data_IF_676202073494
#
_entry.id   IF_676202073494
#
_cell.length_a   1.000
_cell.length_b   1.000
_cell.length_c   1.000
_cell.angle_alpha   90.00
_cell.angle_beta   90.00
_cell.angle_gamma   90.00
#
_symmetry.space_group_name_H-M   'P 1'
#
loop_
_entity.id
_entity.type
_entity.pdbx_description
1 polymer ?
#
# COMPACT_ATOMS: atom_id res chain seq x y z
N UNK A 1 -24.96 -24.70 5.73
CA UNK A 1 -24.31 -24.22 4.55
C UNK A 1 -22.70 -24.37 4.99
N UNK A 2 -22.27 -25.52 4.19
CA UNK A 2 -20.31 -25.09 4.35
C UNK A 2 -19.95 -24.47 3.31
N UNK A 3 -19.78 -23.10 3.46
CA UNK A 3 -18.73 -22.44 2.75
C UNK A 3 -17.27 -23.36 2.24
N UNK A 4 -17.39 -23.38 0.93
CA UNK A 4 -16.18 -24.29 -0.06
C UNK A 4 -14.92 -23.52 0.50
N UNK A 5 -14.48 -24.67 1.39
CA UNK A 5 -13.16 -24.91 1.60
C UNK A 5 -12.13 -24.12 0.92
N UNK A 6 -11.71 -22.62 0.76
CA UNK A 6 -11.12 -21.57 0.09
C UNK A 6 -9.99 -22.31 -0.02
N UNK A 7 -9.34 -22.84 -0.84
CA UNK A 7 -8.05 -23.15 -1.10
C UNK A 7 -6.80 -22.12 -1.64
N UNK A 8 -7.22 -21.14 -1.11
CA UNK A 8 -6.61 -19.92 -1.65
C UNK A 8 -6.14 -18.78 -0.60
N UNK A 9 -4.79 -17.90 -0.44
CA UNK A 9 -4.29 -16.98 0.24
C UNK A 9 -4.67 -15.78 -0.44
N UNK A 10 -5.24 -14.65 0.12
CA UNK A 10 -5.61 -13.49 -0.64
C UNK A 10 -4.12 -12.62 0.08
N UNK A 11 -3.98 -12.12 -1.11
CA UNK A 11 -2.81 -10.40 -0.44
C UNK A 11 -3.58 -9.09 -0.82
N UNK A 12 -3.55 -8.66 0.43
CA UNK A 12 -4.08 -6.92 -0.33
C UNK A 12 -2.69 -6.03 0.17
N UNK A 13 -2.16 -5.99 -0.84
CA UNK A 13 -1.17 -4.55 -1.47
C UNK A 13 -1.71 -3.39 -1.03
N UNK A 14 -1.08 -2.02 -0.64
CA UNK A 14 -0.95 -0.56 -0.54
C UNK A 14 0.06 -0.25 -1.09
N UNK A 15 0.13 0.86 -2.05
CA UNK A 15 1.40 1.46 -2.25
C UNK A 15 1.18 3.07 -1.57
N UNK A 16 1.98 3.79 -1.29
CA UNK A 16 1.61 4.80 -0.42
C UNK A 16 3.30 6.08 -0.43
N UNK A 17 3.55 6.54 -1.50
CA UNK A 17 4.17 7.28 -1.75
C UNK A 17 5.04 8.77 -1.12
N UNK A 18 4.04 9.23 -0.01
CA UNK A 18 3.88 10.12 1.11
C UNK A 18 5.02 10.11 1.41
N UNK A 19 5.85 11.14 1.41
CA UNK A 19 7.38 11.69 2.21
C UNK A 19 7.11 12.17 3.96
N UNK A 20 5.81 12.17 4.08
CA UNK A 20 5.49 12.33 5.74
C UNK A 20 4.07 12.57 6.06
N UNK A 21 3.63 12.24 7.37
CA UNK A 21 2.56 12.57 7.56
C UNK A 21 1.96 13.35 8.24
N UNK A 22 2.18 14.67 7.16
CA UNK A 22 1.37 15.64 7.65
C UNK A 22 -0.43 16.09 7.41
N UNK A 23 -1.00 16.96 7.66
CA UNK A 23 -2.07 17.23 7.53
C UNK A 23 -2.81 15.97 6.60
N UNK A 24 -3.93 16.25 5.54
CA UNK A 24 -4.53 15.48 5.05
C UNK A 24 -3.80 14.26 4.57
N UNK A 25 -2.59 14.21 4.63
CA UNK A 25 -1.95 12.74 4.01
C UNK A 25 -1.83 11.99 5.11
N UNK A 26 -1.65 12.00 6.42
CA UNK A 26 -1.46 11.24 7.46
C UNK A 26 -2.92 10.41 7.51
N UNK A 27 -4.47 11.26 7.64
CA UNK A 27 -5.58 11.02 7.56
C UNK A 27 -5.92 10.10 6.31
N UNK A 28 -5.19 10.23 5.22
CA UNK A 28 -5.25 9.32 3.62
C UNK A 28 -4.51 7.41 4.17
N UNK A 29 -3.40 7.90 4.88
CA UNK A 29 -2.49 7.00 5.01
C UNK A 29 -3.54 5.96 6.13
N UNK A 30 -3.99 6.44 6.87
CA UNK A 30 -4.71 6.18 8.01
C UNK A 30 -5.59 5.11 7.75
N UNK A 31 -6.58 5.77 7.03
CA UNK A 31 -8.11 5.35 6.44
C UNK A 31 -7.78 4.47 5.47
N UNK A 32 -6.34 4.29 4.57
CA UNK A 32 -6.20 3.26 3.79
C UNK A 32 -5.48 1.87 4.90
N UNK A 33 -5.04 2.24 5.69
CA UNK A 33 -4.93 1.38 6.99
C UNK A 33 -5.78 0.13 6.93
N UNK A 34 -6.88 1.52 7.45
CA UNK A 34 -7.96 0.98 8.50
C UNK A 34 -8.89 0.19 7.19
N UNK A 35 -8.56 0.22 5.73
CA UNK A 35 -9.12 -0.26 4.43
C UNK A 35 -8.71 -2.11 4.51
N UNK A 36 -7.68 -2.13 5.12
CA UNK A 36 -6.69 -3.09 4.71
C UNK A 36 -7.24 -4.17 6.37
N UNK A 37 -7.36 -3.65 7.51
CA UNK A 37 -7.51 -4.25 8.10
C UNK A 37 -8.77 -4.43 8.76
N UNK A 38 -9.61 -4.21 7.80
CA UNK A 38 -11.36 -4.42 7.40
C UNK A 38 -11.45 -5.70 6.39
N UNK A 39 -10.65 -5.05 5.50
CA UNK A 39 -10.59 -6.58 4.25
C UNK A 39 -9.87 -8.24 5.00
N UNK A 40 -8.93 -8.36 6.26
CA UNK A 40 -8.37 -9.20 6.74
C UNK A 40 -9.43 -9.43 7.31
N UNK A 41 -10.42 -8.93 8.21
CA UNK A 41 -11.07 -8.89 9.18
C UNK A 41 -12.45 -9.67 8.17
N UNK A 42 -12.61 -9.22 6.96
CA UNK A 42 -14.01 -9.46 6.22
C UNK A 42 -13.89 -11.08 5.41
N UNK A 43 -12.50 -11.09 4.88
CA UNK A 43 -13.02 -12.32 3.86
C UNK A 43 -12.63 -13.40 4.39
N UNK A 44 -11.43 -13.99 5.00
CA UNK A 44 -10.82 -15.19 5.75
C UNK A 44 -9.89 -15.27 6.29
N UNK A 45 -9.66 -16.39 6.80
CA UNK A 45 -8.42 -16.36 7.70
C UNK A 45 -7.20 -16.62 7.43
N UNK A 46 -7.02 -16.49 5.47
CA UNK A 46 -5.96 -16.90 5.07
C UNK A 46 -5.27 -15.16 3.91
N UNK A 47 -6.46 -14.08 4.96
CA UNK A 47 -6.08 -13.37 3.90
C UNK A 47 -5.00 -12.39 4.63
N UNK A 48 -4.05 -11.95 3.66
CA UNK A 48 -3.23 -10.91 4.73
C UNK A 48 -2.67 -9.86 4.18
N UNK A 49 -2.26 -8.88 4.73
CA UNK A 49 -2.26 -7.23 3.73
C UNK A 49 -0.70 -6.90 4.09
N UNK A 50 -0.51 -5.98 3.07
CA UNK A 50 1.14 -5.23 3.05
C UNK A 50 0.92 -4.04 2.69
N UNK A 51 0.70 -2.68 3.54
CA UNK A 51 1.26 -1.85 2.70
C UNK A 51 3.18 -0.98 3.35
N UNK A 52 3.11 -0.52 1.75
CA UNK A 52 4.48 0.06 1.67
C UNK A 52 4.62 1.01 1.95
N UNK A 53 5.64 1.92 2.98
CA UNK A 53 5.35 3.09 3.26
C UNK A 53 7.10 3.91 3.06
N UNK A 54 7.16 4.95 2.61
CA UNK A 54 8.41 5.94 2.81
C UNK A 54 9.83 5.28 3.21
N UNK A 55 9.58 5.66 4.57
CA UNK A 55 10.36 5.43 5.94
C UNK A 55 9.51 4.42 6.96
N UNK A 56 11.28 4.11 7.77
CA UNK A 56 10.71 3.80 9.48
C UNK A 56 9.91 4.91 10.14
N UNK A 57 9.88 6.26 10.03
CA UNK A 57 9.24 6.85 10.63
C UNK A 57 7.27 6.52 10.34
N UNK A 58 7.54 6.49 8.87
CA UNK A 58 6.14 6.73 8.48
C UNK A 58 5.52 5.09 9.62
N UNK A 59 6.04 4.20 9.56
CA UNK A 59 6.14 2.76 9.74
C UNK A 59 5.58 2.52 11.01
N UNK A 60 6.71 3.46 12.05
CA UNK A 60 6.17 3.57 13.30
C UNK A 60 4.76 4.14 13.85
N UNK A 61 4.49 5.32 13.08
CA UNK A 61 3.50 6.04 12.85
C UNK A 61 2.15 4.61 12.68
N UNK A 62 2.38 4.33 11.45
CA UNK A 62 1.34 3.22 11.05
C UNK A 62 1.02 2.08 11.99
N UNK A 63 2.13 1.45 12.62
CA UNK A 63 2.06 0.67 14.18
C UNK A 63 1.62 1.22 15.24
N UNK A 64 1.36 2.22 15.08
CA UNK A 64 0.57 2.84 16.56
C UNK A 64 -0.71 3.15 16.26
N UNK A 65 -0.96 3.11 14.60
CA UNK A 65 -2.27 3.29 14.30
C UNK A 65 -2.91 1.66 14.82
N UNK A 66 -2.63 0.74 14.20
CA UNK A 66 -2.46 -0.59 14.13
C UNK A 66 -2.88 -1.19 15.94
N UNK A 67 -2.08 -0.35 16.66
CA UNK A 67 -2.21 -0.53 18.06
C UNK A 67 -3.69 -0.09 18.57
N UNK A 68 -3.89 1.15 18.47
CA UNK A 68 -4.94 2.41 18.30
C UNK A 68 -5.83 1.16 17.77
N UNK A 69 -6.27 0.85 16.91
CA UNK A 69 -7.32 -0.11 16.49
C UNK A 69 -7.20 -1.50 17.11
N UNK A 70 -6.60 -2.20 17.83
CA UNK A 70 -6.38 -3.03 18.27
C UNK A 70 -6.66 -4.57 17.61
N UNK A 71 -5.73 -4.50 16.50
CA UNK A 71 -5.70 -4.84 15.30
C UNK A 71 -5.11 -6.54 15.90
N UNK A 72 -5.55 -7.59 16.09
CA UNK A 72 -4.79 -8.89 16.38
C UNK A 72 -5.03 -10.07 15.72
N UNK A 73 -4.58 -10.00 14.65
CA UNK A 73 -4.49 -10.96 13.69
C UNK A 73 -3.17 -11.24 13.41
N UNK A 74 -2.46 -12.51 13.99
CA UNK A 74 -1.11 -13.13 14.19
C UNK A 74 -0.61 -12.89 12.89
N UNK A 75 0.56 -11.93 12.47
CA UNK A 75 1.31 -11.77 11.69
C UNK A 75 0.24 -11.65 10.37
N UNK A 76 -0.74 -11.60 9.73
CA UNK A 76 -1.41 -11.47 8.84
C UNK A 76 -1.48 -9.62 8.27
N UNK A 77 -0.57 -8.62 8.84
CA UNK A 77 -0.30 -7.49 8.21
C UNK A 77 1.44 -6.95 8.26
N UNK A 78 1.70 -6.52 7.57
CA UNK A 78 2.73 -6.33 7.60
C UNK A 78 3.10 -4.56 6.79
N UNK A 79 4.07 -3.75 7.34
CA UNK A 79 4.14 -2.40 6.86
C UNK A 79 5.58 -2.65 6.25
N UNK A 80 5.50 -2.42 5.43
CA UNK A 80 7.40 -2.63 4.87
C UNK A 80 7.83 -1.05 4.27
N UNK A 81 9.17 -1.02 4.50
CA UNK A 81 9.78 0.16 4.27
C UNK A 81 10.67 0.23 2.96
N UNK A 82 10.73 1.27 1.85
CA UNK A 82 11.96 1.12 1.31
C UNK A 82 13.11 1.46 1.93
N UNK A 83 13.80 0.54 2.65
CA UNK A 83 15.15 0.15 3.72
C UNK A 83 16.02 0.93 2.61
N UNK A 84 16.35 0.59 1.58
CA UNK A 84 17.41 0.79 0.46
C UNK A 84 16.82 0.99 -0.38
N UNK A 85 16.60 2.73 -0.66
CA UNK A 85 16.46 3.08 -1.58
C UNK A 85 18.02 3.64 -2.04
N UNK A 86 17.92 3.76 -3.55
CA UNK A 86 19.18 4.09 -4.08
C UNK A 86 18.97 6.29 -3.83
N UNK A 87 20.03 6.81 -3.65
CA UNK A 87 20.11 8.76 -3.81
C UNK A 87 19.20 8.71 -4.81
N UNK A 88 19.68 7.71 -6.32
CA UNK A 88 18.64 8.80 -7.28
C UNK A 88 17.12 8.31 -7.29
N UNK A 89 16.92 7.31 -6.71
CA UNK A 89 15.44 7.28 -6.53
C UNK A 89 14.69 8.12 -5.25
N UNK A 90 15.47 9.06 -4.39
CA UNK A 90 14.90 9.79 -3.04
C UNK A 90 15.10 10.67 -3.84
N UNK A 91 15.62 11.13 -4.39
CA UNK A 91 16.26 12.59 -5.29
C UNK A 91 14.75 12.97 -6.42
N UNK A 92 14.71 11.47 -7.68
CA UNK A 92 13.36 11.51 -7.81
C UNK A 92 11.80 11.91 -7.53
N UNK A 93 11.59 11.42 -6.15
CA UNK A 93 10.72 11.01 -5.63
C UNK A 93 10.78 12.79 -4.71
N UNK A 94 11.69 13.14 -4.64
CA UNK A 94 11.75 15.18 -4.17
C UNK A 94 11.57 15.80 -5.11
N UNK A 95 11.98 15.37 -6.27
CA UNK A 95 11.71 16.57 -7.20
C UNK A 95 10.70 16.20 -7.79
N UNK A 96 9.53 15.12 -8.02
CA UNK A 96 8.33 14.82 -8.28
C UNK A 96 7.71 15.76 -6.84
N UNK A 97 7.90 15.28 -5.63
CA UNK A 97 7.03 16.31 -4.62
C UNK A 97 7.27 17.39 -4.81
N UNK A 98 8.15 18.16 -5.16
CA UNK A 98 8.51 19.45 -5.60
C UNK A 98 7.24 19.84 -6.51
N UNK A 99 7.76 19.01 -7.49
CA UNK A 99 6.72 19.46 -8.88
C UNK A 99 5.00 19.77 -8.77
N UNK A 100 4.65 18.82 -7.77
CA UNK A 100 3.37 18.79 -7.57
C UNK A 100 3.23 19.84 -6.44
N UNK A 101 4.02 20.27 -5.26
CA UNK A 101 3.43 21.23 -4.55
C UNK A 101 3.39 22.74 -5.35
N UNK A 102 4.41 22.92 -6.26
CA UNK A 102 4.54 24.01 -7.30
C UNK A 102 2.83 24.06 -7.70
N UNK A 103 2.96 23.00 -8.49
CA UNK A 103 1.77 23.14 -9.94
C UNK A 103 0.64 22.88 -8.50
N UNK A 104 0.47 23.12 -7.46
CA UNK A 104 -0.99 22.75 -6.57
C UNK A 104 -0.86 24.37 -5.96
N UNK A 105 -0.06 25.38 -5.55
CA UNK A 105 0.09 26.68 -5.40
C UNK A 105 -0.31 27.76 -7.03
N UNK A 106 -0.11 27.04 -7.94
CA UNK A 106 -0.12 28.00 -8.79
C UNK A 106 -1.54 27.32 -9.23
N UNK A 107 -2.30 26.72 -9.41
CA UNK A 107 -3.70 26.12 -9.46
C UNK A 107 -4.57 26.98 -8.45
N UNK A 108 -3.78 26.87 -6.96
CA UNK A 108 -4.68 27.47 -5.67
C UNK A 108 -4.80 29.19 -6.05
N UNK A 109 -3.68 29.41 -6.87
CA UNK A 109 -3.65 31.08 -6.73
C UNK A 109 -3.83 31.66 -8.19
N UNK A 110 -3.78 30.76 -9.58
CA UNK A 110 -3.72 31.64 -10.77
C UNK A 110 -4.64 30.54 -11.63
N UNK A 111 -6.05 29.30 -10.49
CA UNK A 111 -6.46 28.68 -11.89
C UNK A 111 -6.01 27.99 -12.79
N UNK A 112 -4.58 27.89 -12.77
CA UNK A 112 -4.02 26.98 -14.37
C UNK A 112 -4.49 25.63 -13.97
N UNK A 113 -4.78 24.93 -15.01
CA UNK A 113 -4.72 23.20 -14.78
C UNK A 113 -3.69 22.60 -14.36
N UNK A 114 -3.96 21.55 -13.65
CA UNK A 114 -2.52 20.49 -13.53
C UNK A 114 -1.67 19.90 -14.97
N UNK A 115 -1.50 20.45 -15.27
CA UNK A 115 -0.60 19.90 -16.69
C UNK A 115 0.48 18.87 -16.20
N UNK A 116 1.36 19.48 -15.12
CA UNK A 116 2.76 18.98 -14.70
C UNK A 116 2.50 18.25 -12.93
N UNK A 117 1.07 18.02 -12.47
CA UNK A 117 1.53 17.27 -11.29
C UNK A 117 1.04 16.21 -11.40
N UNK A 118 1.32 15.08 -11.83
CA UNK A 118 1.76 13.71 -12.07
C UNK A 118 2.23 13.27 -11.00
N UNK A 119 1.90 12.32 -9.79
CA UNK A 119 2.66 11.43 -8.51
C UNK A 119 3.27 9.98 -9.15
N UNK A 120 3.25 9.87 -10.69
CA UNK A 120 3.32 8.44 -11.60
C UNK A 120 4.70 7.80 -11.07
N UNK A 121 5.77 8.41 -10.76
CA UNK A 121 6.95 8.08 -10.47
C UNK A 121 7.18 7.54 -9.18
N UNK A 122 6.05 8.27 -7.66
CA UNK A 122 6.52 7.57 -7.01
C UNK A 122 5.51 6.73 -6.76
N UNK A 123 4.16 6.61 -7.52
CA UNK A 123 3.33 5.34 -7.58
C UNK A 123 3.96 4.23 -8.25
N UNK A 124 4.44 4.16 -9.34
CA UNK A 124 5.40 3.31 -9.79
C UNK A 124 5.89 2.39 -9.09
N UNK A 125 7.17 3.25 -8.69
CA UNK A 125 8.39 3.03 -7.80
C UNK A 125 8.14 2.28 -6.23
N UNK A 126 6.86 2.64 -6.07
CA UNK A 126 6.31 1.84 -4.89
C UNK A 126 5.82 0.65 -4.91
N UNK A 127 4.89 0.61 -5.98
CA UNK A 127 4.26 -0.46 -6.87
C UNK A 127 5.14 -2.00 -6.56
N UNK A 128 6.23 -1.51 -7.95
CA UNK A 128 7.03 -2.25 -8.14
C UNK A 128 7.71 -2.91 -6.76
N UNK A 129 8.36 -2.03 -5.81
CA UNK A 129 8.73 -2.58 -4.78
C UNK A 129 7.81 -3.17 -4.01
N UNK A 130 6.43 -3.03 -4.02
CA UNK A 130 5.57 -3.42 -3.34
C UNK A 130 5.35 -5.27 -4.22
N UNK A 131 5.10 -5.38 -5.26
CA UNK A 131 4.77 -6.28 -6.35
C UNK A 131 6.24 -7.35 -5.70
N UNK A 132 7.27 -6.75 -6.10
CA UNK A 132 8.61 -7.71 -5.94
C UNK A 132 8.63 -8.04 -4.34
N UNK A 133 8.39 -7.38 -3.38
CA UNK A 133 8.23 -8.33 -2.37
C UNK A 133 6.95 -8.93 -1.94
N UNK A 134 6.28 -9.14 -2.47
CA UNK A 134 4.79 -10.06 -2.15
C UNK A 134 5.15 -11.28 -2.86
N UNK A 135 5.41 -11.09 -4.07
CA UNK A 135 6.13 -12.50 -5.15
C UNK A 135 7.17 -12.85 -4.45
N UNK A 136 8.02 -12.36 -3.64
CA UNK A 136 9.27 -12.83 -3.18
C UNK A 136 9.26 -13.76 -1.46
N UNK A 137 8.09 -13.57 -0.66
CA UNK A 137 7.69 -13.41 0.32
C UNK A 137 6.22 -14.83 0.07
N UNK A 138 5.50 -14.27 -0.78
CA UNK A 138 4.56 -15.35 -1.11
C UNK A 138 4.60 -16.16 -1.46
N UNK A 139 5.66 -16.13 -2.31
CA UNK A 139 5.91 -16.97 -3.76
C UNK A 139 5.23 -17.28 -4.58
N UNK A 140 4.68 -16.43 -5.40
CA UNK A 140 3.37 -15.75 -6.24
C UNK A 140 3.96 -15.59 -7.58
N UNK A 141 3.84 -16.35 -8.50
CA UNK A 141 3.67 -15.97 -9.95
C UNK A 141 3.15 -14.57 -10.34
N UNK A 142 2.10 -14.22 -10.69
CA UNK A 142 1.26 -13.89 -11.34
C UNK A 142 0.27 -12.59 -10.68
N UNK A 143 0.04 -11.38 -10.95
CA UNK A 143 -0.84 -10.37 -9.65
C UNK A 143 -1.77 -10.09 -10.59
N UNK A 144 -2.97 -10.39 -9.75
CA UNK A 144 -4.09 -10.64 -10.43
C UNK A 144 -5.20 -9.37 -9.92
N UNK A 145 -5.48 -7.89 -11.03
CA UNK A 145 -5.66 -6.72 -10.61
C UNK A 145 -7.00 -6.35 -11.11
N UNK A 146 -7.59 -7.84 -11.53
CA UNK A 146 -8.79 -7.61 -11.84
C UNK A 146 -9.89 -8.46 -10.87
N UNK A 147 -11.07 -7.95 -10.27
CA UNK A 147 -11.91 -7.94 -9.29
C UNK A 147 -11.50 -7.81 -8.26
N UNK A 148 -11.10 -6.73 -7.28
CA UNK A 148 -10.33 -6.35 -6.06
C UNK A 148 -11.92 -6.41 -5.63
N UNK A 149 -11.20 -6.68 -3.99
CA UNK A 149 -12.39 -7.07 -2.98
C UNK A 149 -12.91 -5.66 -2.65
N UNK A 150 -14.41 -5.64 -2.39
CA UNK A 150 -14.90 -4.37 -1.99
C UNK A 150 -14.66 -3.34 -2.71
N UNK A 151 -14.00 -3.07 -4.23
CA UNK A 151 -13.91 -2.20 -5.29
C UNK A 151 -12.96 -1.20 -4.98
N UNK A 152 -12.32 -1.48 -4.10
CA UNK A 152 -11.01 -0.86 -3.72
C UNK A 152 -9.83 -0.49 -4.87
N UNK A 153 -8.75 -0.28 -5.24
CA UNK A 153 -7.90 -0.20 -6.29
C UNK A 153 -6.80 -0.57 -5.04
N UNK A 154 -6.41 -2.09 -5.18
CA UNK A 154 -5.75 -3.09 -4.68
C UNK A 154 -4.54 -3.72 -5.37
N UNK A 155 -3.21 -3.12 -4.89
CA UNK A 155 -2.48 -4.76 -5.61
C UNK A 155 -3.24 -5.98 -5.19
N UNK A 156 -3.93 -7.04 -5.94
CA UNK A 156 -4.17 -7.96 -5.04
C UNK A 156 -3.91 -9.19 -5.69
N UNK A 157 -3.64 -10.26 -4.93
CA UNK A 157 -2.66 -11.50 -5.35
C UNK A 157 -3.63 -12.53 -4.86
N UNK A 158 -3.83 -13.85 -5.09
CA UNK A 158 -4.27 -15.08 -4.86
C UNK A 158 -2.95 -16.28 -5.05
N UNK A 159 -2.97 -17.23 -4.11
CA UNK A 159 -2.03 -18.08 -4.22
C UNK A 159 -2.92 -19.70 -3.94
N UNK A 160 -2.85 -20.05 -4.96
CA UNK A 160 -3.68 -21.53 -4.08
C UNK A 160 -2.38 -22.02 -3.22
N UNK A 161 -3.18 -22.43 -2.27
CA UNK A 161 -2.57 -23.44 -1.02
C UNK A 161 -2.07 -25.15 -1.42
N UNK A 162 -0.85 -25.20 -1.94
CA UNK A 162 -0.79 -26.55 -2.04
C UNK A 162 -0.42 -26.99 -0.46
N UNK A 163 -1.02 -28.51 -0.95
CA UNK A 163 -1.39 -28.86 0.67
C UNK A 163 -0.07 -29.27 0.78
N UNK A 164 0.60 -29.08 2.73
CA UNK A 164 1.97 -29.21 3.39
C UNK A 164 2.19 -30.95 2.95
N UNK A 165 3.45 -31.07 2.51
CA UNK A 165 3.63 -32.72 1.89
C UNK A 165 3.50 -33.52 3.28
#
# INVERSE_FOLDING_TARGET
>A
MTTPKNDYIHILGMAKSCIDLKGAKAQKVELDLLRILYAIEKLDEKTYGCLIVYDDKIKERVHTWIKKYQFDKNNHFEVITLSKKSDKDKLALQDEKKLNSSANLRHAIEAIPKENASGKIGEKLFEEALEKYIKEEFKIGEINKSNPPFGIKWDFYHKKETPAE
#
